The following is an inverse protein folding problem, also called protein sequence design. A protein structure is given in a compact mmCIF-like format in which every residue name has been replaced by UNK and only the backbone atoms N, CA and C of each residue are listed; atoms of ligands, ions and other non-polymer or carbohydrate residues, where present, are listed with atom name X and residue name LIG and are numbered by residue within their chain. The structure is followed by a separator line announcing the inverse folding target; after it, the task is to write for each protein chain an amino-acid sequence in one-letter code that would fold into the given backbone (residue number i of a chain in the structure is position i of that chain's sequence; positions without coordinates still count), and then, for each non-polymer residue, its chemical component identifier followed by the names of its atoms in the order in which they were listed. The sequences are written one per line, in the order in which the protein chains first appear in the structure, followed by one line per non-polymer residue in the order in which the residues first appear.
data_IF_019300317231
#
_entry.id   IF_019300317231
#
_cell.length_a   1.000
_cell.length_b   1.000
_cell.length_c   1.000
_cell.angle_alpha   90.00
_cell.angle_beta   90.00
_cell.angle_gamma   90.00
#
_symmetry.space_group_name_H-M   'P 1'
#
loop_
_entity.id
_entity.type
_entity.pdbx_description
1 polymer ?
#
# COMPACT_ATOMS: atom_id res chain seq x y z
N UNK A 1 -2.31 3.43 5.33
CA UNK A 1 -2.68 3.61 3.53
C UNK A 1 -2.60 2.36 2.61
N UNK A 2 -3.44 2.03 2.05
CA UNK A 2 -3.68 1.18 0.92
C UNK A 2 -3.29 1.54 -0.15
N UNK A 3 -3.11 1.55 -0.92
CA UNK A 3 -2.63 2.34 -2.39
C UNK A 3 -3.04 1.16 -3.28
N UNK A 4 -3.98 1.44 -4.37
CA UNK A 4 -4.45 0.19 -5.78
C UNK A 4 -5.40 -0.23 -4.50
N UNK A 5 -6.39 0.21 -3.97
CA UNK A 5 -6.98 -0.74 -3.13
C UNK A 5 -8.45 -1.83 -3.00
N UNK A 6 -8.67 -1.33 -4.76
CA UNK A 6 -9.45 -1.80 -5.27
C UNK A 6 -10.94 -1.76 -4.14
N UNK A 7 -11.85 -2.96 -4.18
CA UNK A 7 -12.93 -2.91 -3.34
C UNK A 7 -12.63 -2.96 -1.64
N UNK A 8 -11.41 -3.08 -1.31
CA UNK A 8 -10.90 -2.77 0.15
C UNK A 8 -10.62 -3.50 0.96
N UNK A 9 -10.38 -4.82 0.42
CA UNK A 9 -10.12 -5.83 1.17
C UNK A 9 -9.30 -5.98 2.36
N UNK A 10 -7.96 -5.22 1.87
CA UNK A 10 -6.65 -5.40 2.49
C UNK A 10 -6.95 -4.21 3.69
N UNK A 11 -7.50 -3.13 2.76
CA UNK A 11 -7.56 -1.66 4.14
C UNK A 11 -8.52 -1.96 4.96
N UNK A 12 -9.36 -2.72 4.87
CA UNK A 12 -10.72 -3.14 6.05
C UNK A 12 -9.97 -4.04 6.61
N UNK A 13 -8.64 -5.03 6.33
CA UNK A 13 -8.49 -5.58 6.95
C UNK A 13 -7.33 -5.29 7.90
N UNK A 14 -6.66 -3.91 7.91
CA UNK A 14 -6.28 -3.66 8.77
C UNK A 14 -6.67 -2.06 9.18
N UNK A 15 -7.95 -1.77 9.14
CA UNK A 15 -8.63 -0.83 10.00
C UNK A 15 -9.38 -1.87 10.87
N UNK A 16 -9.63 -3.13 11.06
CA UNK A 16 -10.04 -4.08 11.95
C UNK A 16 -8.94 -4.22 13.12
N UNK A 17 -7.86 -4.53 12.29
CA UNK A 17 -6.53 -4.99 13.17
C UNK A 17 -6.21 -3.61 14.51
N UNK A 18 -6.38 -2.02 13.67
CA UNK A 18 -5.99 -0.91 14.27
C UNK A 18 -7.09 -0.08 14.51
N UNK A 19 -8.16 -0.65 15.67
CA UNK A 19 -9.23 -0.21 15.94
C UNK A 19 -9.24 1.45 16.23
N UNK A 20 -8.22 1.95 16.64
CA UNK A 20 -7.97 3.47 17.20
C UNK A 20 -7.08 3.74 15.95
N UNK A 21 -6.71 3.27 15.28
CA UNK A 21 -6.17 4.10 13.63
C UNK A 21 -7.11 4.57 12.86
N UNK A 22 -6.36 5.47 11.93
CA UNK A 22 -7.20 5.54 10.49
C UNK A 22 -6.94 5.12 9.71
N UNK A 23 -7.50 4.04 8.73
CA UNK A 23 -7.12 3.83 7.29
C UNK A 23 -7.42 4.29 6.27
N UNK A 24 -6.44 5.15 5.30
CA UNK A 24 -6.92 5.47 4.24
C UNK A 24 -6.68 4.89 2.78
N UNK A 25 -7.61 4.49 2.43
CA UNK A 25 -7.41 3.62 0.97
C UNK A 25 -7.38 4.49 -0.35
N UNK A 26 -6.68 3.92 -1.37
CA UNK A 26 -7.19 5.14 -2.57
C UNK A 26 -6.61 4.09 -3.43
N UNK A 27 -7.55 4.57 -4.78
CA UNK A 27 -7.50 4.02 -5.94
C UNK A 27 -7.60 4.93 -7.19
N UNK A 28 -7.16 4.72 -8.22
CA UNK A 28 -7.46 5.52 -9.19
C UNK A 28 -8.94 4.98 -10.13
N UNK A 29 -9.93 4.21 -10.02
CA UNK A 29 -10.82 3.62 -10.22
C UNK A 29 -11.81 4.52 -9.52
N UNK A 30 -12.84 4.97 -10.01
CA UNK A 30 -14.11 5.49 -9.20
C UNK A 30 -14.84 4.76 -9.00
N UNK A 31 -15.49 3.36 -9.20
CA UNK A 31 -16.00 2.18 -9.36
C UNK A 31 -15.18 1.53 -8.32
N UNK A 32 -14.26 1.33 -8.07
CA UNK A 32 -12.96 0.82 -6.81
C UNK A 32 -13.59 1.12 -5.39
N UNK A 33 -13.18 2.79 -5.57
CA UNK A 33 -13.63 3.60 -4.47
C UNK A 33 -14.85 3.59 -4.21
N UNK A 34 -16.04 3.40 -4.82
CA UNK A 34 -17.77 3.38 -4.69
C UNK A 34 -17.70 2.44 -3.83
N UNK A 35 -16.91 0.87 -4.45
CA UNK A 35 -17.67 -0.17 -3.53
C UNK A 35 -16.46 -0.78 -2.29
N UNK A 36 -15.50 0.15 -2.38
CA UNK A 36 -14.72 0.32 -1.43
C UNK A 36 -15.52 0.64 0.00
N UNK A 37 -15.98 2.12 -0.28
CA UNK A 37 -16.73 2.86 0.81
C UNK A 37 -17.73 2.10 0.96
N UNK A 38 -18.67 1.40 0.02
CA UNK A 38 -20.00 0.66 0.41
C UNK A 38 -19.72 -0.94 1.26
N UNK A 39 -18.41 -1.15 1.01
CA UNK A 39 -18.04 -2.65 1.47
C UNK A 39 -17.51 -2.15 3.08
N UNK A 40 -16.94 -0.97 3.21
CA UNK A 40 -16.96 -0.38 4.81
C UNK A 40 -17.99 -0.71 6.11
N UNK A 41 -19.58 0.09 4.98
CA UNK A 41 -20.30 0.30 5.83
C UNK A 41 -21.23 -1.09 6.01
N UNK A 42 -21.20 -1.99 4.77
CA UNK A 42 -21.46 -3.02 4.97
C UNK A 42 -20.88 -4.36 5.85
N UNK A 43 -19.95 -4.09 6.33
CA UNK A 43 -18.92 -4.82 7.16
C UNK A 43 -18.63 -4.05 8.41
N UNK A 44 -19.30 -2.86 8.50
CA UNK A 44 -19.24 -2.18 10.21
C UNK A 44 -17.47 -1.90 10.25
N UNK A 45 -17.42 -1.34 9.07
CA UNK A 45 -15.66 -0.70 9.91
C UNK A 45 -15.83 0.83 9.68
N UNK A 46 -15.97 1.87 10.63
CA UNK A 46 -15.95 2.88 10.75
C UNK A 46 -14.69 4.09 10.51
N UNK A 47 -13.58 3.46 10.73
CA UNK A 47 -12.25 4.02 10.42
C UNK A 47 -11.53 3.27 9.50
N UNK A 48 -11.86 3.29 8.09
CA UNK A 48 -11.40 3.08 6.68
C UNK A 48 -12.15 3.81 5.93
N UNK A 49 -11.92 4.86 5.33
CA UNK A 49 -12.52 5.37 3.75
C UNK A 49 -11.52 5.62 2.84
N UNK A 50 -12.39 5.20 1.70
CA UNK A 50 -11.64 5.32 0.09
C UNK A 50 -11.53 6.57 -0.61
N UNK A 51 -10.86 6.90 -1.00
CA UNK A 51 -10.78 8.24 -1.96
C UNK A 51 -10.12 7.62 -3.36
N UNK A 52 -10.63 8.90 -4.49
CA UNK A 52 -9.95 8.73 -5.71
C UNK A 52 -8.48 9.37 -5.62
N UNK A 53 -7.48 8.51 -6.12
CA UNK A 53 -5.86 9.14 -6.31
C UNK A 53 -5.21 8.25 -6.94
N UNK A 54 -4.75 9.10 -8.18
CA UNK A 54 -3.82 8.27 -8.98
C UNK A 54 -2.35 8.09 -8.05
N UNK A 55 -2.34 7.08 -7.88
CA UNK A 55 -1.15 7.13 -6.71
C UNK A 55 -1.35 7.80 -5.46
N UNK A 56 -0.37 8.27 -5.10
CA UNK A 56 -0.36 9.42 -3.83
C UNK A 56 -0.67 10.87 -4.55
N UNK A 57 -0.80 10.99 -5.45
CA UNK A 57 -1.28 12.60 -6.01
C UNK A 57 -2.22 13.38 -5.20
N UNK A 58 -3.52 12.72 -5.07
CA UNK A 58 -4.45 13.30 -4.41
C UNK A 58 -4.60 12.92 -2.84
N UNK A 59 -3.41 12.95 -2.12
CA UNK A 59 -3.33 12.58 -1.10
C UNK A 59 -2.91 14.18 -0.22
N UNK A 60 -3.39 14.19 0.85
CA UNK A 60 -2.72 15.76 1.88
C UNK A 60 -1.51 15.47 1.89
N UNK A 61 -0.23 16.37 0.93
CA UNK A 61 1.20 16.26 1.36
C UNK A 61 1.23 16.32 2.95
N UNK A 62 0.62 16.99 3.35
CA UNK A 62 0.98 17.21 4.97
C UNK A 62 0.49 15.63 5.84
N UNK A 63 -0.11 14.36 5.38
CA UNK A 63 -0.32 13.43 5.99
C UNK A 63 0.42 12.53 5.81
N UNK A 64 1.15 11.80 6.86
CA UNK A 64 2.11 10.83 6.90
C UNK A 64 1.84 9.56 7.72
N UNK A 65 2.33 8.51 7.40
CA UNK A 65 1.65 6.88 7.70
C UNK A 65 2.60 6.40 8.43
N UNK A 66 2.32 5.79 9.02
CA UNK A 66 2.62 4.58 9.91
C UNK A 66 3.11 3.09 9.18
N UNK A 67 1.92 2.71 8.36
CA UNK A 67 2.17 1.80 7.43
C UNK A 67 1.49 2.37 6.01
N UNK A 68 2.37 1.72 5.03
CA UNK A 68 1.36 1.75 3.89
C UNK A 68 1.33 0.29 3.27
N UNK A 69 0.49 0.35 2.70
CA UNK A 69 0.70 -1.87 1.96
C UNK A 69 0.15 -1.23 0.40
N UNK A 70 0.28 -2.13 -0.43
CA UNK A 70 0.33 -2.21 -1.95
C UNK A 70 0.19 -3.21 -2.02
N UNK A 71 -0.67 -3.82 -3.36
CA UNK A 71 -0.93 -5.27 -4.13
C UNK A 71 -0.20 -4.29 -5.49
N UNK A 72 1.03 -4.14 -6.15
CA UNK A 72 1.27 -3.55 -7.11
C UNK A 72 0.74 -4.45 -8.24
N UNK A 73 0.60 -3.53 -9.72
CA UNK A 73 -0.04 -4.40 -10.86
C UNK A 73 1.32 -4.93 -11.18
N UNK A 74 1.52 -5.49 -12.13
CA UNK A 74 2.43 -6.43 -12.53
C UNK A 74 2.98 -5.76 -13.69
N UNK A 75 1.32 -4.75 -14.20
CA UNK A 75 2.23 -4.20 -15.91
C UNK A 75 2.87 -2.86 -15.79
N UNK A 76 3.46 -2.25 -14.79
CA UNK A 76 4.03 -1.03 -14.33
C UNK A 76 5.33 -1.20 -14.77
N UNK A 77 6.24 -0.22 -14.99
CA UNK A 77 7.42 0.02 -15.72
C UNK A 77 7.95 0.25 -14.60
N UNK A 78 9.33 -0.45 -14.60
CA UNK A 78 10.47 -0.01 -13.49
C UNK A 78 10.77 1.38 -13.11
N UNK A 79 10.28 2.44 -13.85
CA UNK A 79 10.28 3.77 -13.93
C UNK A 79 9.24 4.35 -12.73
N UNK A 80 7.60 3.62 -12.86
CA UNK A 80 6.72 3.66 -12.24
C UNK A 80 6.87 3.33 -11.14
N UNK A 81 7.71 1.75 -10.66
CA UNK A 81 7.79 1.46 -9.29
C UNK A 81 8.33 2.27 -8.41
N UNK A 82 9.96 2.52 -9.56
CA UNK A 82 10.77 3.35 -8.50
C UNK A 82 10.50 4.99 -7.96
N UNK A 83 9.55 5.04 -8.67
CA UNK A 83 9.08 6.35 -8.60
C UNK A 83 7.95 6.32 -7.29
N UNK A 84 7.07 5.30 -7.45
CA UNK A 84 5.93 4.76 -6.53
C UNK A 84 6.81 4.41 -5.10
N UNK A 85 7.93 3.60 -4.84
CA UNK A 85 8.17 3.73 -3.63
C UNK A 85 9.28 4.49 -3.09
N UNK A 86 10.20 5.52 -4.15
CA UNK A 86 10.29 6.90 -3.64
C UNK A 86 9.20 7.60 -3.22
N UNK A 87 8.09 8.04 -3.53
CA UNK A 87 6.95 8.65 -2.98
C UNK A 87 6.14 8.20 -1.80
N UNK A 88 6.23 6.72 -1.82
CA UNK A 88 5.67 5.73 -0.38
C UNK A 88 6.58 6.19 0.54
N UNK A 89 8.38 5.54 0.41
CA UNK A 89 9.32 6.22 1.27
C UNK A 89 9.09 8.15 1.79
N UNK A 90 8.70 8.71 1.17
CA UNK A 90 8.41 10.16 1.54
C UNK A 90 7.09 10.55 2.43
N UNK A 91 6.38 9.22 2.23
CA UNK A 91 5.09 9.75 3.15
C UNK A 91 4.90 8.77 4.42
N UNK A 92 5.78 8.09 4.51
CA UNK A 92 6.12 7.24 6.00
C UNK A 92 6.72 7.75 7.18
N UNK A 93 6.23 7.98 8.01
CA UNK A 93 6.57 8.22 8.92
C UNK A 93 8.01 8.28 10.08
N UNK A 94 9.11 8.17 10.02
CA UNK A 94 10.43 7.37 11.16
C UNK A 94 10.17 6.21 11.71
N UNK A 95 9.96 5.15 10.87
CA UNK A 95 9.87 3.61 11.73
C UNK A 95 9.00 3.11 10.90
N UNK A 96 8.39 3.86 9.87
CA UNK A 96 7.36 3.32 9.30
C UNK A 96 7.66 2.22 8.41
N UNK A 97 6.38 1.26 8.14
CA UNK A 97 6.97 0.31 7.33
C UNK A 97 5.98 0.11 6.11
N UNK A 98 6.40 -0.44 5.35
CA UNK A 98 6.04 -0.39 3.41
C UNK A 98 5.84 -1.90 3.17
N UNK A 99 4.60 -2.84 3.53
CA UNK A 99 4.03 -3.93 2.47
C UNK A 99 3.95 -3.62 1.05
N UNK A 100 4.50 -5.08 0.68
CA UNK A 100 3.80 -4.61 -0.83
C UNK A 100 3.56 -6.44 -1.49
N UNK A 101 2.89 -6.56 -2.14
CA UNK A 101 2.26 -7.59 -3.10
C UNK A 101 2.64 -7.87 -4.19
N UNK A 102 3.55 -8.64 -4.69
CA UNK A 102 4.08 -9.03 -5.76
C UNK A 102 3.77 -9.86 -6.56
N UNK A 103 3.25 -10.30 -7.77
CA UNK A 103 3.74 -12.11 -8.23
C UNK A 103 5.19 -12.46 -8.15
N UNK A 104 5.31 -13.44 -8.33
CA UNK A 104 6.84 -13.97 -7.94
C UNK A 104 7.63 -13.78 -9.05
N UNK A 105 7.35 -13.70 -10.55
CA UNK A 105 7.84 -13.56 -11.88
C UNK A 105 9.01 -11.71 -11.01
N UNK A 106 8.33 -10.73 -10.37
CA UNK A 106 8.81 -9.67 -10.30
C UNK A 106 9.27 -9.63 -8.45
N UNK A 107 9.63 -10.69 -7.82
CA UNK A 107 9.79 -10.82 -6.56
C UNK A 107 11.46 -9.83 -6.61
N UNK A 108 12.66 -10.99 -7.06
CA UNK A 108 13.48 -10.41 -7.04
C UNK A 108 13.88 -9.20 -7.54
N UNK A 109 13.16 -8.37 -8.64
CA UNK A 109 13.13 -6.93 -8.95
C UNK A 109 13.06 -6.16 -7.93
N UNK A 110 11.71 -6.76 -7.36
CA UNK A 110 10.89 -5.62 -5.98
C UNK A 110 11.87 -5.82 -4.89
N UNK A 111 12.51 -6.76 -4.46
CA UNK A 111 13.83 -7.02 -3.57
C UNK A 111 14.49 -6.00 -3.71
N UNK A 112 15.41 -6.22 -4.92
CA UNK A 112 16.55 -5.27 -5.05
C UNK A 112 16.15 -3.73 -5.22
N UNK A 113 15.44 -3.31 -5.52
CA UNK A 113 14.78 -1.94 -5.39
C UNK A 113 13.62 -1.40 -4.29
N UNK A 114 13.90 -2.11 -3.32
CA UNK A 114 13.84 -1.85 -1.71
C UNK A 114 14.88 -1.58 -1.51
N UNK A 115 15.43 -2.66 -1.52
CA UNK A 115 16.59 -2.25 -0.52
C UNK A 115 17.59 -1.09 -1.42
N UNK A 116 17.70 -0.53 -2.35
CA UNK A 116 18.05 0.86 -3.13
C UNK A 116 16.96 1.72 -2.40
N UNK A 117 16.00 1.93 -2.33
CA UNK A 117 15.14 2.97 -2.30
C UNK A 117 15.22 2.89 -0.60
N UNK A 118 14.63 1.87 0.53
CA UNK A 118 14.53 1.79 1.76
C UNK A 118 15.75 1.97 2.25
N UNK A 119 16.96 0.82 2.02
CA UNK A 119 18.10 0.31 2.70
C UNK A 119 18.15 -0.65 3.35
N UNK A 120 16.89 -1.20 3.16
CA UNK A 120 16.27 -2.98 3.69
C UNK A 120 15.44 -3.74 2.82
N UNK A 121 15.21 -4.70 3.41
CA UNK A 121 13.88 -5.76 2.39
C UNK A 121 14.26 -6.46 3.30
N UNK A 122 12.52 -7.25 3.73
CA UNK A 122 12.54 -9.09 3.73
C UNK A 122 11.60 -9.31 3.28
N UNK A 123 12.13 -10.75 2.57
CA UNK A 123 10.96 -11.63 1.95
C UNK A 123 9.99 -12.09 3.28
N UNK A 124 8.78 -11.96 3.55
CA UNK A 124 7.88 -12.18 4.61
C UNK A 124 7.32 -13.59 4.36
N UNK A 125 6.63 -13.69 2.61
CA UNK A 125 6.14 -14.92 2.67
C UNK A 125 6.45 -15.04 1.05
N UNK A 126 6.39 -16.14 0.52
CA UNK A 126 6.12 -16.38 -1.10
C UNK A 126 5.49 -17.53 -1.20
N UNK A 127 4.29 -17.41 -1.88
CA UNK A 127 2.91 -18.41 -2.32
C UNK A 127 3.20 -18.96 -3.28
N UNK A 128 2.57 -19.67 -4.20
CA UNK A 128 2.35 -20.39 -5.64
C UNK A 128 2.78 -18.86 -6.85
N UNK A 129 1.95 -18.37 -6.11
CA UNK A 129 1.90 -17.06 -7.15
C UNK A 129 2.51 -15.72 -7.03
N UNK A 130 2.23 -15.29 -5.58
CA UNK A 130 2.79 -14.29 -5.03
C UNK A 130 3.61 -14.17 -3.86
N UNK A 131 4.42 -12.89 -3.55
CA UNK A 131 4.85 -12.93 -2.85
C UNK A 131 5.25 -11.80 -2.04
N UNK A 132 4.85 -11.55 -0.72
CA UNK A 132 4.72 -10.57 0.11
C UNK A 132 6.15 -10.14 0.93
N UNK A 133 6.52 -9.24 0.71
CA UNK A 133 7.99 -8.39 1.08
C UNK A 133 7.32 -6.83 2.14
N UNK A 134 8.54 -6.54 3.01
CA UNK A 134 8.71 -5.34 3.48
C UNK A 134 9.66 -4.93 3.66
N UNK A 135 9.45 -3.60 3.84
CA UNK A 135 10.74 -2.34 4.26
C UNK A 135 10.71 -1.50 5.13
N UNK A 136 11.37 -0.88 6.04
CA UNK A 136 11.19 0.04 6.90
C UNK A 136 11.57 0.97 6.44
N UNK A 137 11.12 2.29 6.59
CA UNK A 137 11.81 3.86 6.63
C UNK A 137 12.52 3.81 8.04
N UNK A 138 13.87 3.92 8.12
CA UNK A 138 15.02 4.37 9.41
C UNK A 138 14.39 5.61 9.69
N UNK A 139 14.89 5.61 11.12
CA UNK A 139 14.55 6.52 12.20
C UNK A 139 15.28 7.85 11.68
#
# INVERSE_FOLDING_TARGET
LDIGCGYGPLGMAMARKAPKGQTLMVDKDFMAVEYANRNCVLNRIPNAKAQLSNGLQHIDPALKFDLIVSNLPAKASKEQHYLFLFDSLARLKPGGRFYVVTINGLREFMGRTLKEVFGNYDKLKQGKVYTVAMAEKEA
#
